data_IF_159589974254
#
_entry.id   IF_159589974254
#
_cell.length_a   1.000
_cell.length_b   1.000
_cell.length_c   1.000
_cell.angle_alpha   90.00
_cell.angle_beta   90.00
_cell.angle_gamma   90.00
#
_symmetry.space_group_name_H-M   'P 1'
#
loop_
_entity.id
_entity.type
_entity.pdbx_description
1 polymer ?
#
# COMPACT_ATOMS: atom_id res chain seq x y z
N UNK A 1 -29.97 -1.05 -20.64
CA UNK A 1 -29.35 -1.22 -19.30
C UNK A 1 -27.83 -0.07 -19.56
N UNK A 2 -27.45 0.37 -18.42
CA UNK A 2 -26.48 1.02 -18.05
C UNK A 2 -25.48 0.20 -17.27
N UNK A 3 -24.12 -0.18 -17.82
CA UNK A 3 -22.90 -0.41 -17.40
C UNK A 3 -22.41 0.21 -15.90
N UNK A 4 -22.70 -0.51 -15.01
CA UNK A 4 -22.44 -0.41 -13.64
C UNK A 4 -20.54 -0.73 -14.04
N UNK A 5 -20.14 0.42 -14.12
CA UNK A 5 -18.61 0.66 -13.77
C UNK A 5 -17.95 0.22 -12.26
N UNK A 6 -17.43 -0.99 -12.48
CA UNK A 6 -16.55 -1.46 -11.63
C UNK A 6 -14.92 -0.45 -11.38
N UNK A 7 -15.45 0.53 -10.56
CA UNK A 7 -14.13 1.42 -10.25
C UNK A 7 -13.32 0.93 -9.68
N UNK A 8 -11.92 0.20 -10.23
CA UNK A 8 -10.96 -0.54 -9.85
C UNK A 8 -10.19 0.69 -9.28
N UNK A 9 -10.80 1.26 -7.66
CA UNK A 9 -9.71 2.12 -7.28
C UNK A 9 -8.96 1.76 -7.07
N UNK A 10 -7.78 2.42 -7.04
CA UNK A 10 -6.22 2.27 -6.67
C UNK A 10 -6.28 3.25 -5.15
N UNK A 11 -6.20 1.88 -3.89
CA UNK A 11 -6.14 2.75 -2.90
C UNK A 11 -5.07 3.84 -2.47
N UNK A 12 -4.05 4.39 -3.09
CA UNK A 12 -2.83 5.41 -2.98
C UNK A 12 -3.09 5.42 -4.59
N UNK A 13 -3.83 6.66 -4.38
CA UNK A 13 -3.87 7.09 -5.71
C UNK A 13 -2.77 8.53 -6.81
N UNK A 14 -1.71 8.33 -5.52
CA UNK A 14 -0.36 8.77 -6.20
C UNK A 14 0.39 8.14 -6.92
N UNK A 15 0.02 6.34 -6.28
CA UNK A 15 0.78 5.43 -7.20
C UNK A 15 0.44 5.07 -8.45
N UNK A 16 -0.49 5.55 -9.03
CA UNK A 16 -1.29 5.31 -10.40
C UNK A 16 -0.53 5.44 -11.44
N UNK A 17 0.37 6.08 -11.45
CA UNK A 17 1.43 6.50 -12.43
C UNK A 17 2.42 4.98 -12.56
N UNK A 18 3.00 4.95 -11.58
CA UNK A 18 3.74 3.67 -10.86
C UNK A 18 3.05 2.28 -11.18
N UNK A 19 1.71 2.15 -10.80
CA UNK A 19 1.06 0.92 -10.92
C UNK A 19 0.83 0.78 -12.71
N UNK A 20 0.55 1.46 -13.56
CA UNK A 20 0.16 1.77 -14.90
C UNK A 20 1.45 1.33 -15.56
N UNK A 21 2.63 2.23 -15.21
CA UNK A 21 3.66 1.38 -15.44
C UNK A 21 4.14 -0.27 -15.23
N UNK A 22 3.86 -0.41 -13.71
CA UNK A 22 4.21 -1.83 -13.59
C UNK A 22 3.41 -2.57 -14.22
N UNK A 23 1.95 -2.32 -14.97
CA UNK A 23 1.46 -3.43 -15.61
C UNK A 23 1.83 -3.67 -16.73
N UNK A 24 2.47 -2.39 -17.52
CA UNK A 24 2.86 -2.31 -18.69
C UNK A 24 4.36 -3.22 -19.06
N UNK A 25 5.00 -3.17 -17.63
CA UNK A 25 6.62 -4.48 -18.08
C UNK A 25 5.64 -5.85 -17.72
N UNK A 26 4.92 -6.16 -16.59
CA UNK A 26 4.44 -7.17 -16.24
C UNK A 26 4.02 -7.97 -17.57
N UNK A 27 3.23 -6.87 -18.53
CA UNK A 27 2.68 -7.19 -20.03
C UNK A 27 3.58 -7.79 -21.11
N UNK A 28 4.97 -6.91 -21.52
CA UNK A 28 5.61 -6.91 -22.02
C UNK A 28 6.45 -8.33 -21.71
N UNK A 29 7.06 -8.49 -20.37
CA UNK A 29 7.79 -9.84 -20.12
C UNK A 29 7.27 -11.02 -20.30
N UNK A 30 5.68 -11.34 -20.33
CA UNK A 30 4.78 -12.21 -20.84
C UNK A 30 4.72 -11.90 -22.40
N UNK A 31 5.17 -11.27 -23.00
CA UNK A 31 4.94 -11.24 -24.81
C UNK A 31 3.14 -10.74 -25.26
N UNK A 32 2.67 -10.20 -24.00
CA UNK A 32 0.88 -10.25 -24.07
C UNK A 32 0.63 -8.82 -24.55
N UNK A 33 0.05 -8.69 -25.82
CA UNK A 33 -0.31 -7.12 -26.13
C UNK A 33 -1.34 -6.12 -25.33
N UNK A 34 -1.02 -5.51 -24.48
CA UNK A 34 -1.30 -4.77 -23.43
C UNK A 34 -1.29 -3.33 -24.46
N UNK A 35 -2.58 -3.21 -24.62
CA UNK A 35 -2.96 -1.62 -24.85
C UNK A 35 -3.66 -0.68 -24.23
N UNK A 36 -3.15 0.73 -24.04
CA UNK A 36 -3.62 1.63 -23.11
C UNK A 36 -5.12 2.01 -23.67
N UNK A 37 -5.66 1.75 -24.66
CA UNK A 37 -6.79 2.23 -25.36
C UNK A 37 -7.91 1.38 -24.94
N UNK A 38 -7.71 0.04 -25.66
CA UNK A 38 -8.71 -1.44 -25.60
C UNK A 38 -8.24 -2.70 -25.18
N UNK A 39 -8.68 -2.95 -24.48
CA UNK A 39 -7.77 -5.01 -24.31
C UNK A 39 -9.21 -5.73 -24.47
N UNK A 40 -10.47 -4.85 -24.90
CA UNK A 40 -11.10 -6.10 -25.26
C UNK A 40 -11.13 -7.39 -26.07
N UNK A 41 -9.66 -7.60 -26.64
CA UNK A 41 -9.06 -8.57 -27.43
C UNK A 41 -8.42 -9.87 -26.65
N UNK A 42 -8.10 -9.28 -25.60
CA UNK A 42 -7.16 -9.74 -24.60
C UNK A 42 -8.12 -11.15 -23.90
N UNK A 43 -7.51 -12.42 -23.73
CA UNK A 43 -7.88 -13.70 -23.54
C UNK A 43 -8.05 -13.45 -22.11
N UNK A 44 -8.92 -13.93 -20.99
CA UNK A 44 -8.62 -13.63 -19.87
C UNK A 44 -7.84 -14.49 -19.07
N UNK A 45 -7.37 -15.02 -19.99
CA UNK A 45 -5.90 -16.37 -19.37
C UNK A 45 -4.87 -15.22 -19.84
N UNK A 46 -4.68 -14.31 -20.73
CA UNK A 46 -3.90 -13.25 -20.80
C UNK A 46 -3.91 -12.37 -19.66
N UNK A 47 -4.86 -11.93 -19.87
CA UNK A 47 -5.48 -10.81 -18.49
C UNK A 47 -5.12 -11.20 -17.09
N UNK A 48 -5.17 -12.75 -16.68
CA UNK A 48 -5.10 -13.04 -15.48
C UNK A 48 -3.47 -13.02 -15.33
N UNK A 49 -2.78 -13.92 -16.44
CA UNK A 49 -1.60 -14.36 -16.08
C UNK A 49 -1.12 -12.56 -16.28
N UNK A 50 -0.94 -11.23 -16.61
CA UNK A 50 -0.47 -10.25 -16.00
C UNK A 50 -0.93 -10.07 -14.56
N UNK A 51 -1.81 -10.02 -14.27
CA UNK A 51 -2.10 -9.33 -12.94
C UNK A 51 -1.26 -10.77 -11.83
N UNK A 52 -1.55 -11.78 -12.23
CA UNK A 52 -0.66 -13.33 -11.77
C UNK A 52 1.34 -12.71 -11.24
N UNK A 53 1.73 -12.43 -12.55
CA UNK A 53 3.12 -11.43 -12.60
C UNK A 53 3.34 -10.51 -11.68
N UNK A 54 2.36 -9.40 -12.02
CA UNK A 54 2.51 -8.31 -10.80
C UNK A 54 2.65 -8.47 -9.83
N UNK A 55 1.58 -9.86 -8.95
CA UNK A 55 1.65 -10.19 -7.47
C UNK A 55 2.80 -10.80 -7.46
N UNK A 56 3.26 -11.39 -8.17
CA UNK A 56 4.53 -12.32 -8.17
C UNK A 56 5.48 -11.63 -7.75
N UNK A 57 6.11 -10.59 -8.33
CA UNK A 57 6.87 -9.12 -8.67
C UNK A 57 6.88 -8.44 -6.92
N UNK A 58 5.55 -8.19 -6.81
CA UNK A 58 5.29 -7.83 -5.44
C UNK A 58 5.78 -8.76 -4.17
N UNK A 59 5.34 -9.89 -4.31
CA UNK A 59 5.48 -10.33 -3.23
C UNK A 59 7.38 -10.83 -3.42
N UNK A 60 7.54 -10.98 -4.28
CA UNK A 60 8.88 -11.15 -4.50
C UNK A 60 10.10 -9.86 -3.88
N UNK A 61 9.75 -8.45 -4.29
CA UNK A 61 10.07 -7.50 -3.74
C UNK A 61 10.01 -7.21 -2.04
N UNK A 62 8.73 -7.56 -1.57
CA UNK A 62 8.29 -7.72 -0.31
C UNK A 62 9.39 -8.67 0.74
N UNK A 63 9.84 -9.82 0.12
CA UNK A 63 10.26 -10.81 0.14
C UNK A 63 12.01 -10.29 0.79
N UNK A 64 12.26 -10.13 -0.53
CA UNK A 64 13.61 -8.83 -0.53
C UNK A 64 14.16 -8.35 0.61
N UNK A 65 12.78 -6.99 0.29
CA UNK A 65 12.72 -6.15 1.50
C UNK A 65 13.09 -6.84 3.35
N UNK A 66 11.85 -7.68 3.52
CA UNK A 66 11.92 -8.74 4.39
C UNK A 66 13.47 -8.74 4.76
N UNK A 67 14.37 -9.52 4.16
CA UNK A 67 15.19 -10.38 3.78
C UNK A 67 16.85 -8.94 4.35
N UNK A 68 16.73 -8.03 3.58
CA UNK A 68 17.31 -6.89 3.79
C UNK A 68 17.15 -6.15 4.71
N UNK A 69 16.55 -6.73 5.96
CA UNK A 69 16.36 -5.84 7.23
C UNK A 69 15.75 -4.58 7.45
N UNK A 70 15.13 -4.57 6.36
CA UNK A 70 14.62 -3.25 6.41
C UNK A 70 13.20 -3.92 6.72
N UNK A 71 12.54 -4.27 8.06
CA UNK A 71 11.55 -4.55 8.79
C UNK A 71 10.78 -3.56 8.63
N UNK A 72 9.65 -3.66 7.71
CA UNK A 72 8.63 -2.42 7.91
C UNK A 72 7.90 -3.55 9.35
N UNK A 73 7.71 -2.45 10.13
CA UNK A 73 7.08 -2.73 11.35
C UNK A 73 5.70 -2.50 11.44
N UNK A 74 4.78 -3.63 10.84
CA UNK A 74 3.71 -3.69 10.43
C UNK A 74 2.74 -2.93 11.72
N UNK A 75 3.62 -2.98 13.18
CA UNK A 75 2.88 -2.57 14.84
C UNK A 75 2.32 -0.98 14.83
N UNK A 76 2.63 -0.07 13.38
CA UNK A 76 2.46 1.13 14.20
C UNK A 76 1.50 1.64 14.40
N UNK A 77 0.54 1.15 15.25
CA UNK A 77 -0.49 1.94 15.89
C UNK A 77 -0.90 1.48 17.29
N UNK A 78 0.33 1.31 17.67
CA UNK A 78 0.39 1.57 19.13
C UNK A 78 1.21 2.88 19.56
N UNK A 79 1.63 3.89 19.11
CA UNK A 79 1.51 5.34 19.37
C UNK A 79 0.66 5.67 20.26
N UNK A 80 -0.96 5.54 20.15
CA UNK A 80 -1.85 6.03 21.03
C UNK A 80 -1.93 5.46 22.73
N UNK A 81 -1.56 4.35 22.24
CA UNK A 81 -1.24 4.07 24.12
C UNK A 81 -0.36 4.48 24.93
N UNK A 82 1.34 4.56 24.35
CA UNK A 82 1.96 5.06 24.67
C UNK A 82 2.02 6.74 25.28
N UNK A 83 1.06 7.63 23.96
CA UNK A 83 0.58 8.94 24.59
C UNK A 83 -0.21 9.10 25.51
N UNK A 84 -1.34 8.05 25.63
CA UNK A 84 -2.01 8.30 26.96
C UNK A 84 -1.25 7.86 28.12
N UNK A 85 -0.21 7.23 28.06
CA UNK A 85 0.79 6.83 29.48
C UNK A 85 1.36 8.12 30.02
N UNK A 86 1.94 8.95 28.68
CA UNK A 86 2.76 10.00 29.37
C UNK A 86 1.89 11.60 29.83
N UNK A 87 0.57 11.25 28.90
CA UNK A 87 -0.41 12.60 29.65
C UNK A 87 -0.91 12.35 31.24
N UNK A 88 -1.18 11.24 30.80
CA UNK A 88 -1.31 10.53 33.22
C UNK A 88 -0.44 10.77 34.07
N UNK A 89 0.91 10.33 33.68
CA UNK A 89 2.08 11.13 34.31
C UNK A 89 2.03 12.34 34.69
N UNK A 90 1.72 13.47 33.58
CA UNK A 90 2.35 14.95 33.48
C UNK A 90 1.17 14.82 34.66
N UNK A 91 -0.39 14.86 34.38
CA UNK A 91 -1.20 15.53 35.48
C UNK A 91 -0.77 14.86 37.19
N UNK A 92 -0.36 14.18 37.43
CA UNK A 92 0.16 14.16 39.02
C UNK A 92 1.41 14.61 39.25
N UNK A 93 1.88 15.43 38.73
CA UNK A 93 3.20 16.10 39.12
C UNK A 93 2.49 17.51 39.47
N UNK A 94 1.07 18.08 39.28
CA UNK A 94 1.19 19.34 38.73
C UNK A 94 0.37 19.65 40.11
N UNK A 95 0.68 18.75 40.97
CA UNK A 95 -0.04 19.02 42.21
C UNK A 95 1.10 19.08 43.93
N UNK A 96 1.88 20.25 43.58
CA UNK A 96 2.24 20.89 44.55
C UNK A 96 2.10 22.26 44.29
N UNK A 97 1.57 22.92 45.99
CA UNK A 97 1.45 24.64 45.80
C UNK A 97 2.56 25.25 46.55
N UNK A 98 2.69 26.45 46.26
CA UNK A 98 3.11 27.86 46.31
C UNK A 98 4.69 27.90 46.06
N UNK A 99 4.98 29.35 45.50
CA UNK A 99 5.47 30.16 46.09
C UNK A 99 5.84 31.68 45.55
N UNK A 100 5.31 32.10 46.75
CA UNK A 100 4.75 33.45 46.36
C UNK A 100 5.75 34.32 46.40
N UNK A 101 5.89 35.37 45.82
CA UNK A 101 6.06 36.98 45.67
C UNK A 101 5.66 37.79 44.55
#
# INVERSE_FOLDING_TARGET
MPRKGTNNRILVPQARAAMDQFKQESATELGVPLNASYNGELTTRQAGSIGGQMVKKMILAYENNLAGGNQVSLNQVQDLQQTKQQIQQSVQNAGQPGQSY
#
